data_IF_443177366908
#
_entry.id   IF_443177366908
#
_cell.length_a   1.000
_cell.length_b   1.000
_cell.length_c   1.000
_cell.angle_alpha   90.00
_cell.angle_beta   90.00
_cell.angle_gamma   90.00
#
_symmetry.space_group_name_H-M   'P 1'
#
loop_
_entity.id
_entity.type
_entity.pdbx_description
1 polymer ?
#
# COMPACT_ATOMS: atom_id res chain seq x y z
N UNK A 1 23.12 15.02 44.10
CA UNK A 1 23.16 13.71 43.41
C UNK A 1 21.37 13.47 43.57
N UNK A 2 21.22 13.74 44.60
CA UNK A 2 19.42 13.83 44.88
C UNK A 2 18.38 14.81 44.19
N UNK A 3 19.38 15.46 43.45
CA UNK A 3 18.62 16.50 42.04
C UNK A 3 18.65 16.52 41.04
N UNK A 4 19.45 15.49 40.68
CA UNK A 4 19.63 14.64 39.11
C UNK A 4 18.45 13.50 38.96
N UNK A 5 18.67 12.74 40.26
CA UNK A 5 17.73 11.45 41.02
C UNK A 5 15.96 11.72 40.57
N UNK A 6 15.87 13.29 41.07
CA UNK A 6 14.60 13.52 41.28
C UNK A 6 13.71 13.92 39.67
N UNK A 7 14.75 14.38 38.79
CA UNK A 7 15.18 14.96 37.23
C UNK A 7 14.91 14.08 36.43
N UNK A 8 15.70 12.65 36.41
CA UNK A 8 15.09 11.02 36.18
C UNK A 8 13.96 10.84 36.44
N UNK A 9 13.70 11.01 37.96
CA UNK A 9 11.97 10.22 38.11
C UNK A 9 11.25 10.83 37.58
N UNK A 10 11.23 12.25 37.18
CA UNK A 10 10.09 13.00 36.29
C UNK A 10 10.29 12.82 35.32
N UNK A 11 11.40 12.68 34.33
CA UNK A 11 11.26 12.24 32.98
C UNK A 11 10.83 11.27 32.27
N UNK A 12 11.16 9.91 33.43
CA UNK A 12 10.71 8.25 33.25
C UNK A 12 8.90 8.86 33.19
N UNK A 13 8.62 9.63 34.17
CA UNK A 13 6.91 9.38 34.34
C UNK A 13 6.42 9.71 33.19
N UNK A 14 6.82 11.40 32.94
CA UNK A 14 6.57 12.01 31.36
C UNK A 14 6.77 10.73 30.25
N UNK A 15 7.49 9.81 30.00
CA UNK A 15 7.88 9.21 28.95
C UNK A 15 6.75 7.52 28.93
N UNK A 16 6.57 7.45 30.11
CA UNK A 16 5.34 6.78 30.35
C UNK A 16 3.97 6.54 29.67
N UNK A 17 3.63 7.04 29.26
CA UNK A 17 2.13 7.90 29.16
C UNK A 17 1.32 7.22 28.26
N UNK A 18 1.99 6.42 27.52
CA UNK A 18 1.64 6.12 25.86
C UNK A 18 1.38 4.71 26.03
N UNK A 19 0.11 4.43 27.02
CA UNK A 19 -1.30 3.73 27.04
C UNK A 19 -1.93 3.96 26.38
N UNK A 20 -1.98 3.37 24.68
CA UNK A 20 -3.24 2.94 23.60
C UNK A 20 -4.43 1.97 23.94
N UNK A 21 -5.76 2.27 24.03
CA UNK A 21 -6.65 1.28 23.86
C UNK A 21 -6.36 0.72 22.43
N UNK A 22 -6.29 -0.74 22.28
CA UNK A 22 -6.45 -1.16 21.01
C UNK A 22 -7.48 -1.98 20.73
N UNK A 23 -8.66 -1.02 19.36
CA UNK A 23 -9.93 -1.72 19.61
C UNK A 23 -9.51 -3.04 17.69
N UNK A 24 -10.61 -3.69 18.38
CA UNK A 24 -10.48 -5.08 17.43
C UNK A 24 -11.75 -4.41 16.54
N UNK A 25 -11.53 -3.67 15.27
CA UNK A 25 -13.01 -3.31 14.03
C UNK A 25 -12.83 -4.59 12.82
N UNK A 26 -13.88 -4.87 12.99
CA UNK A 26 -14.37 -6.03 12.12
C UNK A 26 -14.57 -5.15 10.95
N UNK A 27 -14.40 -5.65 9.63
CA UNK A 27 -14.23 -4.82 8.52
C UNK A 27 -15.04 -5.81 7.30
N UNK A 28 -16.16 -5.58 6.54
CA UNK A 28 -16.79 -6.28 5.43
C UNK A 28 -15.58 -6.74 4.82
N UNK A 29 -15.23 -8.25 4.15
CA UNK A 29 -14.11 -8.83 3.21
C UNK A 29 -15.59 -8.85 1.94
N UNK A 30 -14.68 -9.39 0.87
CA UNK A 30 -15.10 -9.99 0.01
C UNK A 30 -14.31 -10.85 -0.83
N UNK A 31 -14.88 -11.86 -1.95
CA UNK A 31 -13.81 -12.68 -2.76
C UNK A 31 -13.16 -11.93 -3.68
N UNK A 32 -12.07 -12.52 -3.68
CA UNK A 32 -11.08 -11.88 -4.58
C UNK A 32 -10.95 -11.84 -5.56
N UNK A 33 -11.40 -10.51 -6.14
CA UNK A 33 -11.00 -9.73 -7.39
C UNK A 33 -9.66 -9.22 -8.52
N UNK A 34 -9.89 -9.26 -9.48
CA UNK A 34 -8.34 -9.10 -10.33
C UNK A 34 -8.45 -7.57 -10.34
N UNK A 35 -7.44 -7.52 -10.01
CA UNK A 35 -6.74 -5.30 -9.57
C UNK A 35 -5.70 -5.42 -11.17
N UNK A 36 -6.14 -4.45 -11.92
CA UNK A 36 -5.22 -4.18 -13.14
C UNK A 36 -4.72 -2.83 -12.66
N UNK A 37 -3.50 -2.30 -12.26
CA UNK A 37 -2.30 -1.11 -12.67
C UNK A 37 -1.72 -0.96 -13.26
N UNK A 38 -1.87 0.13 -14.43
CA UNK A 38 -1.57 -0.19 -15.74
C UNK A 38 -1.29 1.64 -15.72
N UNK A 39 -0.39 2.29 -15.99
CA UNK A 39 -0.02 3.57 -16.19
C UNK A 39 0.50 3.85 -17.71
N UNK A 40 -0.10 4.21 -18.61
CA UNK A 40 0.18 4.26 -20.01
C UNK A 40 0.98 5.10 -20.11
N UNK A 41 2.10 5.50 -19.59
CA UNK A 41 3.20 7.14 -20.27
C UNK A 41 3.55 6.97 -20.93
N UNK A 42 3.30 7.97 -22.41
CA UNK A 42 4.03 7.68 -23.69
C UNK A 42 5.24 9.28 -23.43
N UNK A 43 6.46 8.23 -23.42
CA UNK A 43 8.00 9.34 -23.40
C UNK A 43 7.85 10.02 -24.48
N UNK A 44 7.97 11.48 -24.66
CA UNK A 44 8.26 11.99 -26.11
C UNK A 44 9.61 11.72 -26.57
N UNK A 45 9.07 10.84 -28.02
CA UNK A 45 10.60 10.81 -28.75
C UNK A 45 10.60 9.09 -29.19
N UNK A 46 10.02 8.55 -27.83
CA UNK A 46 9.97 6.92 -27.45
C UNK A 46 8.40 6.00 -28.65
N UNK A 47 8.76 5.20 -29.33
CA UNK A 47 7.84 4.65 -29.68
C UNK A 47 6.83 4.10 -29.06
N UNK A 48 6.78 4.57 -27.47
CA UNK A 48 5.87 4.43 -26.65
C UNK A 48 5.09 2.88 -26.53
N UNK A 49 5.74 1.60 -26.99
CA UNK A 49 5.71 0.11 -27.18
C UNK A 49 6.08 -0.39 -25.63
N UNK A 50 6.83 0.22 -24.81
CA UNK A 50 7.80 -0.37 -23.72
C UNK A 50 6.89 0.20 -22.46
N UNK A 51 5.72 -0.95 -22.56
CA UNK A 51 4.58 -0.46 -21.55
C UNK A 51 4.90 -1.77 -20.31
N UNK A 52 4.83 -1.09 -18.65
CA UNK A 52 5.00 -1.92 -17.83
C UNK A 52 3.45 -2.06 -17.00
N UNK A 53 2.68 -3.55 -16.63
CA UNK A 53 1.06 -3.80 -16.34
C UNK A 53 1.59 -4.74 -15.18
N UNK A 54 0.64 -3.92 -14.07
CA UNK A 54 0.67 -4.76 -12.59
C UNK A 54 -0.80 -5.64 -13.07
N UNK A 55 -0.67 -7.08 -12.79
CA UNK A 55 -1.57 -7.74 -12.33
C UNK A 55 -1.82 -7.99 -11.21
N UNK A 56 -3.04 -7.95 -10.16
CA UNK A 56 -2.85 -8.70 -8.63
C UNK A 56 -4.03 -8.86 -8.87
N UNK A 57 -4.33 -9.80 -7.13
CA UNK A 57 -5.69 -10.06 -6.57
C UNK A 57 -5.88 -8.87 -5.81
N UNK A 58 -7.00 -8.63 -5.21
CA UNK A 58 -7.64 -7.54 -4.07
C UNK A 58 -7.43 -8.72 -3.24
N UNK A 59 -6.64 -8.23 -1.58
CA UNK A 59 -6.14 -8.74 -0.46
C UNK A 59 -7.42 -7.99 0.40
N UNK A 60 -8.06 -8.93 1.46
CA UNK A 60 -8.52 -8.06 2.86
C UNK A 60 -7.52 -6.81 3.50
N UNK A 61 -8.14 -6.13 3.82
CA UNK A 61 -8.15 -4.84 4.31
C UNK A 61 -6.97 -4.81 5.33
N UNK A 62 -7.05 -6.05 6.37
CA UNK A 62 -5.62 -6.76 7.33
C UNK A 62 -5.00 -7.78 7.33
N UNK A 63 -4.99 -8.15 5.66
CA UNK A 63 -4.10 -8.90 5.59
C UNK A 63 -2.10 -8.17 4.93
N UNK A 64 -1.30 -9.09 5.67
CA UNK A 64 0.31 -8.32 5.79
C UNK A 64 0.85 -9.62 4.55
N UNK A 65 0.49 -10.23 3.93
CA UNK A 65 1.09 -10.80 3.54
C UNK A 65 1.81 -10.28 1.80
N UNK A 66 0.86 -8.50 1.40
CA UNK A 66 1.04 -8.22 0.52
C UNK A 66 -0.01 -8.40 -0.50
N UNK A 67 0.67 -7.65 -2.19
CA UNK A 67 -0.18 -8.16 -3.33
C UNK A 67 0.42 -9.60 -3.60
N UNK A 68 -1.17 -10.13 -4.41
CA UNK A 68 -1.34 -11.88 -5.01
C UNK A 68 -1.33 -11.60 -6.10
N UNK A 69 0.61 -11.73 -6.86
CA UNK A 69 0.55 -11.73 -8.31
C UNK A 69 -0.36 -12.93 -9.01
N UNK A 70 -0.46 -12.18 -10.65
CA UNK A 70 -1.55 -12.93 -11.29
C UNK A 70 -0.89 -13.35 -12.66
N UNK A 71 -0.25 -14.80 -12.60
CA UNK A 71 0.38 -15.34 -13.85
C UNK A 71 -0.35 -16.08 -14.84
N UNK A 72 0.11 -16.09 -15.96
CA UNK A 72 -0.90 -16.91 -17.24
C UNK A 72 -1.74 -15.79 -18.16
N UNK A 73 -1.61 -14.35 -17.36
CA UNK A 73 -2.50 -14.00 -18.17
C UNK A 73 -2.31 -13.44 -19.30
N UNK A 74 -3.35 -13.32 -20.65
CA UNK A 74 -2.61 -12.52 -21.61
C UNK A 74 -3.63 -11.01 -21.50
N UNK A 75 -2.26 -10.39 -21.41
CA UNK A 75 -2.65 -8.55 -21.69
C UNK A 75 -2.30 -8.02 -23.23
N UNK A 76 -3.64 -7.16 -23.73
CA UNK A 76 -3.91 -6.25 -24.70
C UNK A 76 -4.12 -4.99 -24.72
N UNK A 77 -3.55 -3.95 -24.85
CA UNK A 77 -3.36 -2.90 -25.02
C UNK A 77 -4.27 -2.46 -26.29
N UNK A 78 -5.44 -1.45 -26.56
CA UNK A 78 -5.85 -0.56 -27.60
C UNK A 78 -6.13 0.78 -27.36
N UNK A 79 -5.34 1.22 -28.14
CA UNK A 79 -6.02 2.39 -28.39
C UNK A 79 -6.80 2.69 -29.14
N UNK A 80 -8.23 3.56 -28.82
CA UNK A 80 -9.41 3.50 -29.39
C UNK A 80 -9.57 5.34 -29.73
N UNK A 81 -9.03 6.19 -29.38
CA UNK A 81 -8.87 7.41 -29.97
C UNK A 81 -7.13 7.84 -30.51
N UNK A 82 -6.82 8.29 -31.45
CA UNK A 82 -5.96 8.93 -32.15
C UNK A 82 -6.43 10.34 -31.88
N UNK A 83 -5.50 10.87 -31.41
CA UNK A 83 -5.98 12.24 -30.95
C UNK A 83 -5.85 13.24 -31.70
N UNK A 84 -6.81 12.77 -33.20
CA UNK A 84 -6.53 14.13 -34.26
C UNK A 84 -8.38 14.24 -33.91
#
# INVERSE_FOLDING_TARGET
MKQILNSILLITVLFFNACTDVIDVEVPTQEAKLVIEASINWEKGTSGSDQTIYLSKSTPFFETNGNVPVSGASVIITNTSDGT
#
